data_IF_045619228089
#
_entry.id   IF_045619228089
#
_cell.length_a   1.000
_cell.length_b   1.000
_cell.length_c   1.000
_cell.angle_alpha   90.00
_cell.angle_beta   90.00
_cell.angle_gamma   90.00
#
_symmetry.space_group_name_H-M   'P 1'
#
loop_
_entity.id
_entity.type
_entity.pdbx_description
1 polymer ?
#
# COMPACT_ATOMS: atom_id res chain seq x y z
N UNK A 1 -6.89 -20.01 3.80
CA UNK A 1 -7.22 -19.12 3.75
C UNK A 1 -7.61 -18.67 2.47
N UNK A 2 -8.71 -17.81 2.03
CA UNK A 2 -8.83 -17.29 0.93
C UNK A 2 -8.11 -15.99 1.03
N UNK A 3 -6.26 -16.02 0.26
CA UNK A 3 -6.48 -14.91 0.11
C UNK A 3 -7.53 -13.22 -0.70
N UNK A 4 -7.86 -12.67 -0.39
CA UNK A 4 -8.67 -11.73 -0.78
C UNK A 4 -7.15 -10.95 -1.87
N UNK A 5 -7.23 -11.68 -2.93
CA UNK A 5 -6.88 -10.52 -4.43
C UNK A 5 -7.47 -9.72 -4.41
N UNK A 6 -6.84 -8.68 -4.62
CA UNK A 6 -6.94 -7.53 -4.84
C UNK A 6 -7.38 -7.38 -6.24
N UNK A 7 -8.60 -7.19 -6.64
CA UNK A 7 -9.02 -7.19 -7.60
C UNK A 7 -8.70 -6.18 -8.85
N UNK A 8 -7.96 -7.24 -9.89
CA UNK A 8 -7.32 -5.90 -10.87
C UNK A 8 -7.75 -4.87 -11.33
N UNK A 9 -7.58 -3.64 -11.71
CA UNK A 9 -8.49 -2.54 -12.36
C UNK A 9 -9.66 -3.06 -13.14
N UNK A 10 -8.89 -3.87 -14.44
CA UNK A 10 -9.88 -4.45 -14.99
C UNK A 10 -11.37 -5.17 -14.67
N UNK A 11 -10.78 -6.31 -13.15
CA UNK A 11 -12.05 -6.85 -12.74
C UNK A 11 -13.21 -5.59 -11.75
N UNK A 12 -12.49 -5.30 -11.69
CA UNK A 12 -13.35 -3.82 -10.85
C UNK A 12 -14.52 -2.69 -12.47
N UNK A 13 -13.62 -2.66 -13.12
CA UNK A 13 -14.38 -1.99 -14.44
C UNK A 13 -15.65 -3.61 -14.92
N UNK A 14 -15.37 -4.27 -15.01
CA UNK A 14 -16.12 -5.37 -15.25
C UNK A 14 -17.15 -5.33 -14.25
N UNK A 15 -16.88 -5.38 -13.02
CA UNK A 15 -18.34 -5.42 -12.17
C UNK A 15 -19.31 -3.59 -12.19
N UNK A 16 -18.76 -2.95 -13.46
CA UNK A 16 -19.51 -1.63 -13.23
C UNK A 16 -19.18 -0.66 -12.52
N UNK A 17 -17.79 -0.62 -11.68
CA UNK A 17 -16.95 0.70 -11.57
C UNK A 17 -16.83 1.48 -12.48
N UNK A 18 -16.65 2.81 -12.58
CA UNK A 18 -16.84 3.68 -13.32
C UNK A 18 -16.04 4.65 -13.09
N UNK A 19 -14.64 4.62 -12.00
CA UNK A 19 -13.68 4.88 -11.84
C UNK A 19 -13.00 4.15 -10.47
N UNK A 20 -11.47 4.02 -9.87
CA UNK A 20 -10.35 3.47 -9.66
C UNK A 20 -9.41 4.17 -9.05
N UNK A 21 -9.76 3.98 -7.97
CA UNK A 21 -8.90 4.92 -6.56
C UNK A 21 -7.33 4.21 -6.20
N UNK A 22 -6.03 4.63 -6.85
CA UNK A 22 -5.24 3.97 -6.40
C UNK A 22 -4.22 4.91 -5.72
N UNK A 23 -3.43 4.38 -3.92
CA UNK A 23 -2.69 5.17 -3.86
C UNK A 23 -1.22 4.36 -3.51
N UNK A 24 -1.15 3.43 -3.08
CA UNK A 24 0.95 2.49 -3.07
C UNK A 24 1.09 2.69 -4.51
N UNK A 25 0.81 2.48 -5.77
CA UNK A 25 1.26 3.02 -6.96
C UNK A 25 1.94 4.22 -7.33
N UNK A 26 0.67 5.22 -6.76
CA UNK A 26 1.64 6.85 -6.89
C UNK A 26 2.13 6.82 -5.67
N UNK A 27 2.56 6.52 -4.97
CA UNK A 27 3.03 6.40 -3.65
C UNK A 27 4.91 6.02 -3.91
N UNK A 28 4.65 5.41 -4.95
CA UNK A 28 6.39 4.32 -5.30
C UNK A 28 6.71 4.67 -6.80
N UNK A 29 6.37 6.25 -7.37
CA UNK A 29 6.39 7.38 -8.64
C UNK A 29 7.43 8.16 -8.47
N UNK A 30 8.22 8.02 -9.24
CA UNK A 30 9.24 9.55 -9.35
C UNK A 30 8.88 10.78 -9.04
N UNK A 31 7.89 11.22 -9.20
CA UNK A 31 7.48 12.47 -8.93
C UNK A 31 6.82 12.54 -7.27
N UNK A 32 6.91 11.19 -6.44
CA UNK A 32 6.25 10.89 -5.46
C UNK A 32 7.75 11.44 -4.45
N UNK A 33 7.35 12.90 -3.42
CA UNK A 33 8.37 13.07 -2.72
C UNK A 33 8.89 12.23 -1.60
N UNK A 34 7.98 10.65 -1.40
CA UNK A 34 8.37 10.48 -0.41
C UNK A 34 10.04 9.78 -0.57
N UNK A 35 10.18 9.11 0.74
CA UNK A 35 11.88 8.86 0.68
C UNK A 35 12.11 7.72 -0.33
N UNK A 36 13.24 7.41 -1.26
CA UNK A 36 13.38 6.16 -1.55
C UNK A 36 13.23 4.94 -1.14
N UNK A 37 13.60 4.92 0.06
CA UNK A 37 13.63 3.55 1.10
C UNK A 37 12.13 3.41 1.58
N UNK A 38 11.11 4.45 1.23
CA UNK A 38 10.01 3.62 1.38
C UNK A 38 9.58 3.14 0.01
N UNK A 39 9.70 4.19 -0.93
CA UNK A 39 9.58 3.31 -2.22
C UNK A 39 10.11 2.25 -2.48
N UNK A 40 11.28 1.75 -1.93
CA UNK A 40 12.00 0.11 -2.54
C UNK A 40 11.51 -0.81 -1.40
N UNK A 41 10.86 0.07 -0.11
CA UNK A 41 9.92 -1.12 0.48
C UNK A 41 8.74 -1.57 -0.06
N UNK A 42 8.11 -0.94 -0.72
CA UNK A 42 7.11 -1.23 -1.63
C UNK A 42 7.45 -2.06 -2.72
N UNK A 43 8.50 -1.84 -3.48
CA UNK A 43 8.65 -2.69 -4.56
C UNK A 43 9.33 -3.87 -4.22
N UNK A 44 9.64 -4.14 -3.04
CA UNK A 44 10.51 -5.45 -2.35
C UNK A 44 9.09 -6.28 -1.51
N UNK A 45 8.33 -5.56 -1.15
CA UNK A 45 7.27 -5.90 -0.62
C UNK A 45 6.72 -7.22 -1.32
N UNK A 46 6.20 -8.31 -0.59
CA UNK A 46 5.41 -9.64 -1.01
C UNK A 46 4.30 -9.70 -0.44
N UNK A 47 3.35 -10.92 -1.23
CA UNK A 47 1.79 -10.76 -0.75
C UNK A 47 1.36 -10.90 0.37
N UNK A 48 2.58 -11.20 1.54
CA UNK A 48 2.84 -11.81 2.86
C UNK A 48 3.01 -10.57 3.95
N UNK A 49 3.54 -9.68 3.02
CA UNK A 49 4.29 -8.74 3.59
C UNK A 49 2.95 -7.22 4.33
N UNK A 50 1.93 -7.49 4.03
CA UNK A 50 1.21 -6.50 4.86
C UNK A 50 0.33 -6.86 5.77
N UNK A 51 0.01 -6.41 6.69
CA UNK A 51 -0.54 -6.42 7.88
C UNK A 51 -1.15 -5.21 8.46
N UNK A 52 -2.51 -5.39 9.04
CA UNK A 52 -3.53 -4.50 9.94
C UNK A 52 -2.69 -4.14 10.83
N UNK A 53 -2.54 -3.51 11.51
CA UNK A 53 -2.83 -3.06 13.38
C UNK A 53 -3.64 -2.00 13.47
N UNK A 54 -4.19 -1.68 15.03
CA UNK A 54 -5.19 -1.00 15.48
C UNK A 54 -6.43 -1.27 15.09
N UNK A 55 -6.39 -2.87 15.09
CA UNK A 55 -7.81 -3.17 15.37
C UNK A 55 -8.51 -3.62 16.46
N UNK A 56 -7.87 -3.96 17.42
CA UNK A 56 -8.35 -3.31 19.10
C UNK A 56 -8.60 -2.26 19.64
N UNK A 57 -8.17 -0.82 18.41
CA UNK A 57 -8.51 0.37 18.96
C UNK A 57 -9.52 0.74 18.19
N UNK A 58 -10.20 0.08 17.61
CA UNK A 58 -11.28 0.48 16.41
C UNK A 58 -10.68 1.11 14.90
N UNK A 59 -9.33 1.52 14.94
CA UNK A 59 -8.43 2.69 14.01
C UNK A 59 -7.53 1.94 13.22
N UNK A 60 -8.45 0.96 12.18
CA UNK A 60 -7.15 -0.29 11.14
C UNK A 60 -6.64 0.59 10.24
N UNK A 61 -5.32 0.09 10.86
CA UNK A 61 -4.59 0.58 9.56
C UNK A 61 -3.46 -0.44 8.58
N UNK A 62 -3.36 -0.07 7.46
CA UNK A 62 -2.57 -1.40 6.68
C UNK A 62 -1.40 -0.73 6.22
N UNK A 63 -0.03 -1.78 6.90
CA UNK A 63 1.29 -1.34 6.72
C UNK A 63 2.21 -2.67 6.20
N UNK A 64 3.60 -2.32 5.91
CA UNK A 64 3.89 -3.06 5.27
C UNK A 64 4.81 -3.65 7.07
N UNK A 65 5.05 -5.47 6.79
CA UNK A 65 5.66 -5.74 7.86
C UNK A 65 7.10 -5.22 8.16
N UNK A 66 7.48 -4.85 9.14
CA UNK A 66 9.12 -4.29 9.45
C UNK A 66 8.68 -4.07 11.09
N UNK A 67 9.60 -3.61 12.01
CA UNK A 67 9.83 -4.10 12.98
C UNK A 67 9.16 -3.49 14.07
N UNK A 68 8.54 -2.22 13.67
CA UNK A 68 7.46 -1.47 14.39
C UNK A 68 6.25 -1.79 14.14
N UNK A 69 6.15 -2.24 13.00
CA UNK A 69 4.34 -3.17 12.74
C UNK A 69 4.42 -4.67 13.91
N UNK A 70 5.38 -5.25 13.94
CA UNK A 70 6.08 -6.37 14.74
C UNK A 70 5.64 -6.20 16.35
N UNK A 71 6.24 -5.67 16.82
CA UNK A 71 6.19 -4.21 17.91
C UNK A 71 4.72 -4.45 18.42
N UNK A 72 4.05 -3.46 17.25
CA UNK A 72 2.13 -3.09 17.44
C UNK A 72 2.07 -4.23 17.74
N UNK A 73 1.53 -4.97 17.19
CA UNK A 73 0.68 -6.41 16.97
C UNK A 73 1.10 -7.07 18.38
N UNK A 74 2.52 -7.05 18.77
CA UNK A 74 2.74 -8.30 19.87
C UNK A 74 1.92 -7.51 20.86
N UNK A 75 2.30 -6.03 20.86
CA UNK A 75 1.91 -5.28 22.38
C UNK A 75 0.37 -5.21 22.19
N UNK A 76 -0.67 -5.33 21.05
CA UNK A 76 -2.50 -5.00 20.86
C UNK A 76 -2.34 -6.92 21.27
N UNK A 77 -1.67 -7.66 21.04
CA UNK A 77 -2.34 -8.70 21.71
C UNK A 77 -2.17 -9.27 23.16
N UNK A 78 -1.18 -8.36 23.71
CA UNK A 78 -1.06 -8.42 25.02
C UNK A 78 -1.80 -7.49 25.77
N UNK A 79 -2.57 -6.48 25.02
CA UNK A 79 -3.99 -5.96 25.54
C UNK A 79 -3.21 -5.14 25.97
N UNK A 80 -2.33 -4.17 25.09
CA UNK A 80 -1.85 -2.93 25.68
C UNK A 80 -2.55 -1.46 25.44
N UNK A 81 -2.68 -0.88 26.10
CA UNK A 81 -3.91 0.39 25.92
C UNK A 81 -3.72 1.22 24.71
N UNK A 82 -4.96 2.35 24.84
CA UNK A 82 -4.84 2.98 23.16
C UNK A 82 -3.64 3.99 23.34
N UNK A 83 -3.20 4.30 24.51
CA UNK A 83 -1.89 5.52 25.04
C UNK A 83 -0.87 4.59 24.24
N UNK A 84 -0.71 3.26 25.04
CA UNK A 84 0.81 3.04 24.74
C UNK A 84 0.82 2.28 22.85
N UNK A 85 -0.30 2.26 22.47
CA UNK A 85 -0.23 1.99 20.94
C UNK A 85 -0.17 3.23 20.27
N UNK A 86 -0.55 3.96 20.60
CA UNK A 86 -0.41 5.88 19.85
C UNK A 86 0.74 5.77 19.96
N UNK A 87 1.58 6.01 21.52
CA UNK A 87 2.96 6.23 21.56
C UNK A 87 3.96 5.69 20.46
N UNK A 88 3.86 4.52 20.33
CA UNK A 88 4.63 3.60 19.80
C UNK A 88 4.57 4.22 17.81
N UNK A 89 2.92 4.56 17.62
CA UNK A 89 3.24 5.17 16.35
C UNK A 89 3.17 6.72 16.08
N UNK A 90 3.54 7.38 17.22
CA UNK A 90 3.36 8.82 17.09
C UNK A 90 4.73 9.13 16.09
N UNK A 91 4.84 10.29 15.48
CA UNK A 91 5.49 10.26 14.49
C UNK A 91 6.13 9.19 13.16
N UNK A 92 5.47 7.81 13.12
CA UNK A 92 6.06 6.72 12.78
C UNK A 92 6.01 7.51 11.20
N UNK A 93 4.83 8.00 10.81
CA UNK A 93 4.33 7.96 9.32
C UNK A 93 5.77 8.92 8.57
N UNK A 94 6.27 9.80 9.62
CA UNK A 94 7.07 11.16 9.33
C UNK A 94 8.57 10.26 9.32
N UNK A 95 8.65 9.95 10.06
CA UNK A 95 9.84 8.72 10.32
C UNK A 95 10.12 8.08 8.97
N UNK A 96 9.32 7.54 8.73
CA UNK A 96 9.35 6.43 6.94
C UNK A 96 9.03 7.52 5.42
N UNK A 97 8.15 7.73 5.96
CA UNK A 97 8.02 9.26 4.78
C UNK A 97 9.33 10.11 4.18
N UNK A 98 9.76 10.88 5.50
CA UNK A 98 10.73 11.67 5.47
C UNK A 98 12.18 11.47 5.86
N UNK A 99 12.18 10.56 6.65
CA UNK A 99 13.69 10.19 7.57
C UNK A 99 14.25 9.08 6.91
N UNK A 100 13.35 8.53 5.88
CA UNK A 100 13.31 7.00 5.18
C UNK A 100 13.83 6.02 6.65
N UNK A 101 13.44 5.73 7.48
CA UNK A 101 13.40 4.85 8.07
C UNK A 101 11.98 3.73 8.41
N UNK A 102 12.23 2.90 6.98
CA UNK A 102 11.38 1.65 7.00
C UNK A 102 11.41 0.82 8.41
N UNK A 103 12.26 0.70 8.93
CA UNK A 103 12.48 -0.52 10.06
C UNK A 103 11.48 0.16 11.34
N UNK A 104 11.73 1.22 11.78
CA UNK A 104 11.13 1.70 13.38
C UNK A 104 9.76 2.46 12.64
N UNK A 105 9.36 3.10 11.51
CA UNK A 105 8.50 4.35 10.74
C UNK A 105 7.58 3.07 10.36
N UNK A 106 6.18 3.99 9.52
CA UNK A 106 5.00 3.41 9.38
C UNK A 106 4.53 3.23 7.92
N UNK A 107 5.31 2.23 7.39
CA UNK A 107 5.15 2.21 5.89
C UNK A 107 3.86 1.78 5.43
N UNK A 108 2.58 2.41 5.23
CA UNK A 108 1.66 2.40 5.04
C UNK A 108 1.62 2.31 3.66
N UNK A 109 0.49 0.99 3.35
CA UNK A 109 0.64 0.59 2.33
C UNK A 109 -0.45 -0.69 2.10
N UNK A 110 -1.24 -0.54 0.53
CA UNK A 110 -2.18 -1.60 0.39
C UNK A 110 -1.76 -2.98 0.79
N UNK A 111 -3.07 -3.58 0.23
CA UNK A 111 -3.11 -4.96 -0.36
C UNK A 111 -1.94 -5.75 -1.58
N UNK A 112 -2.46 -4.34 -2.42
CA UNK A 112 -1.66 -4.32 -3.51
C UNK A 112 -0.17 -4.06 -3.81
N UNK A 113 0.33 -3.79 -2.53
CA UNK A 113 1.77 -3.41 -2.76
C UNK A 113 2.39 -4.40 -3.37
N UNK A 114 2.51 -5.50 -2.92
CA UNK A 114 3.08 -6.64 -3.67
C UNK A 114 3.34 -6.64 -6.02
N UNK A 115 2.11 -5.90 -5.97
CA UNK A 115 1.91 -6.11 -7.67
C UNK A 115 2.79 -4.69 -8.03
N UNK A 116 3.60 -3.88 -7.41
CA UNK A 116 3.96 -2.71 -7.62
C UNK A 116 5.50 -2.66 -7.61
N UNK A 117 6.16 -3.14 -8.98
CA UNK A 117 7.71 -4.25 -9.07
C UNK A 117 8.44 -3.40 -9.83
N UNK A 118 8.20 -1.54 -10.26
CA UNK A 118 9.25 -0.67 -10.47
C UNK A 118 8.68 0.75 -10.21
N UNK A 119 9.53 1.32 -9.76
CA UNK A 119 9.04 3.24 -9.87
C UNK A 119 9.22 3.18 -11.39
N UNK A 120 8.23 4.46 -11.76
CA UNK A 120 7.79 5.09 -13.08
C UNK A 120 7.44 6.33 -12.51
N UNK A 121 7.30 6.98 -13.82
CA UNK A 121 6.56 8.37 -14.07
C UNK A 121 5.05 8.44 -13.91
N UNK A 122 4.63 9.18 -13.16
CA UNK A 122 3.22 9.19 -13.27
C UNK A 122 2.47 8.96 -14.60
N UNK A 123 3.16 9.65 -15.59
CA UNK A 123 2.59 9.47 -16.99
C UNK A 123 2.80 7.91 -17.62
N UNK A 124 3.97 7.76 -17.08
CA UNK A 124 4.40 6.14 -17.75
C UNK A 124 3.11 4.87 -17.09
N UNK A 125 3.06 5.36 -15.86
CA UNK A 125 1.67 4.45 -14.75
C UNK A 125 0.94 4.18 -15.41
N UNK A 126 0.41 5.53 -15.68
CA UNK A 126 -0.76 5.69 -16.59
C UNK A 126 -1.59 5.10 -17.88
N UNK A 127 -0.61 5.41 -18.61
CA UNK A 127 -0.44 4.79 -20.03
C UNK A 127 -0.30 3.38 -19.75
N UNK A 128 0.64 2.96 -19.20
CA UNK A 128 1.29 1.55 -18.48
C UNK A 128 -0.84 0.51 -18.38
N UNK A 129 -1.21 1.62 -17.39
CA UNK A 129 -2.47 0.77 -16.74
C UNK A 129 -3.49 1.07 -17.87
N UNK A 130 -3.62 1.83 -18.89
CA UNK A 130 -4.91 1.88 -19.62
C UNK A 130 -4.39 1.10 -20.86
N UNK A 131 -3.41 0.97 -21.54
CA UNK A 131 -2.83 0.15 -22.48
C UNK A 131 -3.22 -1.56 -22.08
N UNK A 132 -2.53 -1.60 -20.70
CA UNK A 132 -2.97 -3.24 -20.61
C UNK A 132 -4.45 -3.44 -19.97
N UNK A 133 -5.20 -2.52 -19.64
CA UNK A 133 -6.16 -2.59 -19.27
C UNK A 133 -7.57 -2.66 -20.97
N UNK A 134 -6.69 -2.04 -21.69
CA UNK A 134 -7.15 -1.92 -23.12
C UNK A 134 -7.15 -3.37 -23.93
N UNK A 135 -5.94 -4.12 -23.72
CA UNK A 135 -5.64 -5.30 -24.06
C UNK A 135 -5.92 -6.00 -23.54
N UNK A 136 -6.39 -6.18 -22.60
CA UNK A 136 -7.64 -7.09 -21.65
C UNK A 136 -9.22 -7.35 -21.90
N UNK A 137 -9.42 -6.05 -22.83
CA UNK A 137 -10.82 -5.50 -23.19
C UNK A 137 -11.22 -6.03 -24.57
N UNK A 138 -10.24 -6.84 -25.07
CA UNK A 138 -10.35 -7.25 -26.42
C UNK A 138 -10.45 -5.73 -27.26
N UNK A 139 -9.30 -4.57 -27.01
CA UNK A 139 -9.31 -3.75 -27.96
C UNK A 139 -10.32 -2.62 -28.19
N UNK A 140 -11.25 -2.86 -27.41
CA UNK A 140 -12.59 -2.04 -27.50
C UNK A 140 -12.28 -0.72 -26.29
N UNK A 141 -11.82 0.03 -26.89
CA UNK A 141 -11.50 1.13 -25.69
C UNK A 141 -12.32 1.75 -24.77
N UNK A 142 -12.17 2.07 -23.62
CA UNK A 142 -13.04 2.75 -22.25
C UNK A 142 -13.90 4.01 -22.74
N UNK A 143 -13.55 4.66 -23.76
CA UNK A 143 -14.14 5.84 -24.75
C UNK A 143 -14.86 5.71 -25.62
N UNK A 144 -15.06 4.71 -26.21
CA UNK A 144 -16.20 4.55 -27.26
C UNK A 144 -17.54 4.19 -26.94
#
# INVERSE_FOLDING_TARGET
IRRQRQMCIRDRFMLGAKAVQMGTHFVATEESIVHENYKNAIIKAKDIDSRVTGRSTGHPVRALRNQMTKKYLDLEKNGASFEELEHLTLGGLRKAVVDGDVTNGSVMAGQSAAMVKEIMSCKDLIQKLVSETDALIGGKGFYE
#
